data_IF_229251510191
#
_entry.id   IF_229251510191
#
_cell.length_a   1.000
_cell.length_b   1.000
_cell.length_c   1.000
_cell.angle_alpha   90.00
_cell.angle_beta   90.00
_cell.angle_gamma   90.00
#
_symmetry.space_group_name_H-M   'P 1'
#
loop_
_entity.id
_entity.type
_entity.pdbx_description
1 polymer ?
#
# COMPACT_ATOMS: atom_id res chain seq x y z
N UNK A 1 -11.56 12.52 -6.36
CA UNK A 1 -10.15 11.79 -5.69
C UNK A 1 -10.18 10.63 -6.24
N UNK A 2 -9.20 9.81 -6.74
CA UNK A 2 -8.67 8.49 -6.73
C UNK A 2 -7.76 8.05 -5.85
N UNK A 3 -7.62 7.01 -5.41
CA UNK A 3 -7.32 6.35 -4.02
C UNK A 3 -6.96 4.70 -4.48
N UNK A 4 -5.74 4.54 -4.43
CA UNK A 4 -4.52 2.94 -4.96
C UNK A 4 -4.81 2.72 -3.37
N UNK A 5 -5.24 1.40 -3.14
CA UNK A 5 -5.37 0.36 -2.48
C UNK A 5 -4.16 -0.90 -1.99
N UNK A 6 -3.52 -1.00 -1.81
CA UNK A 6 -2.46 -2.38 -1.97
C UNK A 6 -2.89 -3.41 -0.76
N UNK A 7 -4.13 -4.74 -0.76
CA UNK A 7 -4.51 -5.20 0.01
C UNK A 7 -3.24 -6.51 -0.09
N UNK A 8 -2.47 -6.59 0.78
CA UNK A 8 -1.54 -7.76 1.13
C UNK A 8 -2.15 -8.98 2.08
N UNK A 9 -3.49 -9.50 2.33
CA UNK A 9 -4.47 -10.24 2.74
C UNK A 9 -4.38 -10.98 1.62
N UNK A 10 -4.25 -12.29 2.44
CA UNK A 10 -4.75 -13.91 1.59
C UNK A 10 -6.39 -14.13 2.10
N UNK A 11 -7.18 -13.56 2.71
CA UNK A 11 -8.60 -13.66 3.53
C UNK A 11 -8.85 -12.64 2.99
N UNK A 12 -9.87 -12.92 2.22
CA UNK A 12 -11.33 -12.31 1.50
C UNK A 12 -12.08 -11.42 2.41
N UNK A 13 -12.31 -12.34 3.47
CA UNK A 13 -13.24 -11.46 5.02
C UNK A 13 -12.28 -11.87 6.47
N UNK A 14 -11.12 -11.21 6.00
CA UNK A 14 -9.97 -11.25 7.29
C UNK A 14 -10.06 -9.76 8.46
N UNK A 15 -9.27 -9.71 8.84
CA UNK A 15 -9.02 -8.44 9.75
C UNK A 15 -8.64 -7.50 9.29
N UNK A 16 -7.58 -7.44 8.03
CA UNK A 16 -7.13 -6.44 7.59
C UNK A 16 -8.42 -5.85 6.27
N UNK A 17 -9.24 -6.35 5.65
CA UNK A 17 -10.15 -6.63 4.86
C UNK A 17 -11.39 -5.73 5.81
N UNK A 18 -11.98 -6.15 6.87
CA UNK A 18 -12.54 -5.61 7.41
C UNK A 18 -11.94 -4.20 7.51
N UNK A 19 -10.91 -3.46 7.81
CA UNK A 19 -10.36 -1.85 8.11
C UNK A 19 -10.66 -1.74 6.49
N UNK A 20 -10.24 -2.26 5.74
CA UNK A 20 -10.26 -2.24 4.37
C UNK A 20 -11.99 -1.30 4.27
N UNK A 21 -12.50 -2.38 4.49
CA UNK A 21 -13.96 -1.85 4.23
C UNK A 21 -14.13 -0.43 5.06
N UNK A 22 -14.14 -0.49 6.25
CA UNK A 22 -14.06 0.53 6.91
C UNK A 22 -13.72 1.88 6.84
N UNK A 23 -12.44 1.74 6.32
CA UNK A 23 -11.99 3.06 5.51
C UNK A 23 -12.73 3.43 4.55
N UNK A 24 -12.79 2.52 2.98
CA UNK A 24 -13.74 2.41 2.02
C UNK A 24 -15.03 3.19 2.28
N UNK A 25 -15.60 2.54 3.21
CA UNK A 25 -17.41 3.31 3.67
C UNK A 25 -16.89 4.96 3.76
N UNK A 26 -16.24 5.36 4.14
CA UNK A 26 -15.38 6.86 4.48
C UNK A 26 -15.28 7.68 3.60
N UNK A 27 -14.56 6.89 2.43
CA UNK A 27 -14.13 7.71 1.57
C UNK A 27 -14.66 7.88 0.40
N UNK A 28 -14.18 9.35 0.19
CA UNK A 28 -14.92 9.86 -1.09
C UNK A 28 -14.09 9.44 -2.32
N UNK A 29 -15.02 9.38 -3.82
CA UNK A 29 -14.37 9.45 -4.93
C UNK A 29 -14.30 7.77 -5.54
N UNK A 30 -13.23 7.71 -6.56
CA UNK A 30 -12.99 6.06 -7.13
C UNK A 30 -11.34 6.00 -6.27
N UNK A 31 -11.59 4.15 -6.30
CA UNK A 31 -10.44 3.67 -5.45
C UNK A 31 -10.25 2.43 -6.61
N UNK A 32 -8.94 2.07 -6.43
CA UNK A 32 -8.63 0.66 -7.11
C UNK A 32 -8.01 0.10 -5.98
N UNK A 33 -8.49 -1.43 -6.01
CA UNK A 33 -7.77 -2.20 -5.14
C UNK A 33 -6.85 -3.53 -5.60
N UNK A 34 -5.82 -3.89 -5.18
CA UNK A 34 -4.55 -4.58 -5.70
C UNK A 34 -4.79 -5.55 -4.82
N UNK A 35 -5.33 -6.91 -4.98
CA UNK A 35 -5.56 -7.99 -3.93
C UNK A 35 -4.17 -9.14 -4.20
N UNK A 36 -3.36 -8.86 -3.54
CA UNK A 36 -1.71 -9.30 -3.87
C UNK A 36 -1.76 -10.45 -4.11
N UNK A 37 -2.51 -11.51 -3.55
CA UNK A 37 -2.66 -12.77 -3.61
C UNK A 37 -3.35 -13.45 -4.69
N UNK A 38 -4.20 -12.05 -5.73
CA UNK A 38 -5.28 -12.48 -6.65
C UNK A 38 -4.77 -11.89 -7.75
N UNK A 39 -3.82 -11.14 -8.02
CA UNK A 39 -3.39 -10.37 -9.12
C UNK A 39 -2.10 -10.98 -9.79
N UNK A 40 -1.83 -11.07 -11.47
CA UNK A 40 -1.19 -11.72 -12.16
C UNK A 40 0.38 -10.40 -12.34
N UNK A 41 0.82 -10.42 -10.61
CA UNK A 41 2.13 -9.30 -11.09
C UNK A 41 3.66 -10.45 -10.37
N UNK A 42 4.29 -10.32 -11.57
CA UNK A 42 4.86 -11.23 -10.95
C UNK A 42 6.48 -9.71 -10.34
N UNK A 43 7.20 -10.93 -9.37
CA UNK A 43 7.93 -10.05 -8.63
C UNK A 43 9.47 -9.21 -9.40
N UNK A 44 10.15 -8.16 -8.98
CA UNK A 44 10.96 -7.71 -9.90
C UNK A 44 12.23 -8.71 -10.19
N UNK A 45 12.77 -8.99 -11.03
CA UNK A 45 13.72 -10.01 -11.42
C UNK A 45 15.28 -9.07 -11.47
N UNK A 46 15.06 -7.88 -10.99
CA UNK A 46 16.47 -7.20 -11.00
C UNK A 46 17.35 -7.28 -12.51
N UNK A 47 16.16 -7.16 -13.80
CA UNK A 47 16.97 -7.57 -14.82
C UNK A 47 17.49 -5.72 -15.10
N UNK A 48 17.24 -5.00 -14.72
CA UNK A 48 18.08 -3.55 -14.66
C UNK A 48 17.63 -2.99 -15.69
N UNK A 49 16.26 -3.26 -17.07
CA UNK A 49 16.30 -2.36 -17.63
C UNK A 49 15.22 -1.23 -17.47
N UNK A 50 14.94 -1.05 -16.20
CA UNK A 50 14.57 0.44 -15.71
C UNK A 50 15.71 1.00 -15.13
N UNK A 51 16.74 1.12 -15.22
CA UNK A 51 18.15 1.48 -15.13
C UNK A 51 18.45 2.55 -15.94
N UNK A 52 18.18 2.20 -17.51
CA UNK A 52 18.71 2.99 -18.57
C UNK A 52 17.18 3.33 -19.65
N UNK A 53 16.02 2.53 -19.22
CA UNK A 53 14.53 2.83 -19.91
C UNK A 53 13.33 3.11 -18.86
N UNK A 54 12.71 3.73 -19.46
CA UNK A 54 11.39 3.91 -18.79
C UNK A 54 10.30 2.86 -18.48
N UNK A 55 9.92 2.76 -17.54
CA UNK A 55 8.96 2.01 -16.72
C UNK A 55 9.77 0.27 -16.44
N UNK A 56 8.91 -0.74 -16.88
CA UNK A 56 9.42 -1.98 -16.68
C UNK A 56 9.18 -2.84 -17.78
N UNK A 57 10.38 -3.51 -18.01
CA UNK A 57 9.89 -4.76 -19.20
C UNK A 57 9.13 -5.62 -19.01
N UNK A 58 9.14 -6.14 -17.61
CA UNK A 58 7.99 -7.30 -17.54
C UNK A 58 6.36 -6.51 -17.89
N UNK A 59 5.65 -7.64 -18.65
CA UNK A 59 4.31 -7.19 -18.75
C UNK A 59 2.99 -7.83 -18.55
N UNK A 60 2.72 -7.32 -17.71
CA UNK A 60 1.38 -7.80 -16.72
C UNK A 60 0.95 -7.17 -16.40
N UNK A 61 0.37 -7.47 -15.10
CA UNK A 61 -0.98 -6.18 -14.71
C UNK A 61 -0.66 -5.15 -14.39
N UNK A 62 1.06 -5.31 -13.52
CA UNK A 62 1.61 -4.33 -12.98
C UNK A 62 1.71 -2.82 -13.89
N UNK A 63 1.75 -3.44 -15.66
CA UNK A 63 1.41 -2.10 -16.12
C UNK A 63 0.41 -0.63 -16.04
N UNK A 64 -0.70 -1.60 -15.74
CA UNK A 64 -1.93 -0.63 -15.40
C UNK A 64 -2.08 -0.42 -14.18
N UNK A 65 -1.16 -0.92 -13.10
CA UNK A 65 -0.81 -0.50 -11.94
C UNK A 65 -0.22 1.07 -11.96
N UNK A 66 0.65 0.84 -12.88
CA UNK A 66 1.64 2.07 -12.96
C UNK A 66 0.87 3.44 -13.04
N UNK A 67 -0.17 3.02 -14.19
CA UNK A 67 -0.55 4.02 -14.85
C UNK A 67 -1.62 4.85 -13.68
N UNK A 68 -2.14 3.82 -12.82
CA UNK A 68 -2.91 4.31 -12.05
C UNK A 68 -2.11 4.99 -10.53
N UNK A 69 -0.91 4.46 -10.68
CA UNK A 69 -0.33 5.33 -9.66
C UNK A 69 -0.06 6.84 -10.00
N UNK A 70 0.18 6.73 -11.73
CA UNK A 70 0.92 8.38 -11.99
C UNK A 70 -0.61 9.30 -11.42
N UNK A 71 -2.07 9.12 -11.78
CA UNK A 71 -2.80 9.58 -11.65
C UNK A 71 -3.42 9.55 -10.27
N UNK A 72 -3.43 8.58 -9.05
CA UNK A 72 -3.74 8.69 -8.24
C UNK A 72 -3.37 9.70 -7.09
N UNK A 73 -4.35 10.45 -5.99
CA UNK A 73 -3.87 11.51 -5.59
C UNK A 73 -3.97 10.82 -3.95
N UNK A 74 -3.91 9.35 -3.66
CA UNK A 74 -3.68 8.74 -2.27
C UNK A 74 -3.29 7.03 -2.59
N UNK A 75 -2.38 6.81 -1.72
CA UNK A 75 -1.84 5.42 -1.65
C UNK A 75 -2.28 4.67 -0.32
N UNK A 76 -2.99 3.76 -0.21
CA UNK A 76 -3.24 2.93 1.08
C UNK A 76 -2.09 1.59 0.61
N UNK A 77 -1.42 0.83 2.10
CA UNK A 77 -0.48 -0.31 1.85
C UNK A 77 -1.63 -0.58 3.21
N UNK A 78 -2.32 -1.77 2.72
CA UNK A 78 -2.98 -2.68 4.39
C UNK A 78 -2.36 -3.89 4.19
N UNK A 79 -2.20 -4.53 5.16
CA UNK A 79 -1.11 -6.21 5.44
C UNK A 79 -1.36 -6.85 6.71
N UNK A 80 -2.17 -8.12 6.87
CA UNK A 80 -1.46 -8.94 7.98
C UNK A 80 -0.08 -8.44 7.89
N UNK A 81 0.55 -9.05 9.50
CA UNK A 81 1.95 -8.97 10.27
C UNK A 81 2.64 -10.63 9.87
N UNK A 82 3.26 -11.17 8.71
CA UNK A 82 3.88 -12.51 8.65
C UNK A 82 5.39 -11.54 9.46
N UNK A 83 5.80 -12.26 10.22
CA UNK A 83 7.52 -12.83 11.07
C UNK A 83 7.92 -10.93 11.29
N UNK A 84 6.94 -10.11 11.93
CA UNK A 84 7.00 -8.49 11.66
C UNK A 84 7.30 -7.93 10.83
N UNK A 85 6.88 -8.44 9.37
CA UNK A 85 6.80 -7.25 8.13
C UNK A 85 5.48 -7.50 7.58
N UNK A 86 5.29 -7.10 6.42
CA UNK A 86 4.74 -7.20 5.13
C UNK A 86 4.50 -8.95 4.58
N UNK A 87 3.53 -8.70 3.67
CA UNK A 87 3.23 -10.34 3.36
C UNK A 87 4.41 -10.51 2.30
N UNK A 88 4.76 -11.27 2.31
CA UNK A 88 5.60 -11.86 0.91
C UNK A 88 5.10 -11.31 -0.25
N UNK A 89 3.99 -11.51 -0.64
CA UNK A 89 3.12 -11.53 -1.66
C UNK A 89 2.92 -9.74 -1.77
N UNK A 90 2.48 -9.59 -1.15
CA UNK A 90 2.58 -7.66 -0.75
C UNK A 90 4.31 -7.28 -1.51
N UNK A 91 4.98 -7.70 -0.64
CA UNK A 91 6.40 -7.02 -1.05
C UNK A 91 6.65 -7.82 -2.15
N UNK A 92 6.42 -8.79 -3.00
CA UNK A 92 6.65 -9.36 -4.37
C UNK A 92 6.14 -8.15 -5.15
N UNK A 93 4.58 -8.16 -5.52
CA UNK A 93 4.41 -7.02 -5.95
C UNK A 93 4.59 -5.37 -5.65
N UNK A 94 4.64 -5.29 -4.75
CA UNK A 94 5.61 -3.85 -4.38
C UNK A 94 6.92 -3.72 -4.74
N UNK A 95 7.72 -4.66 -5.13
CA UNK A 95 9.03 -5.16 -5.56
C UNK A 95 9.48 -4.19 -6.73
N UNK A 96 8.38 -3.65 -7.67
CA UNK A 96 8.22 -3.67 -9.08
C UNK A 96 8.29 -2.02 -8.94
N UNK A 97 7.72 -1.16 -7.98
CA UNK A 97 8.21 -0.11 -7.59
C UNK A 97 9.35 0.47 -7.99
N UNK A 98 10.35 -0.35 -7.79
CA UNK A 98 11.97 0.00 -8.07
C UNK A 98 12.11 0.52 -9.05
N UNK A 99 10.67 0.56 -10.47
CA UNK A 99 11.28 1.33 -11.34
C UNK A 99 11.41 3.12 -10.95
N UNK A 100 10.72 3.05 -10.26
CA UNK A 100 10.67 5.09 -9.93
C UNK A 100 11.92 5.19 -8.99
N UNK A 101 12.73 3.74 -8.25
CA UNK A 101 14.01 4.71 -7.45
C UNK A 101 14.48 4.49 -8.59
N UNK A 102 14.57 3.67 -9.83
CA UNK A 102 15.53 3.63 -10.78
C UNK A 102 15.19 4.82 -11.46
N UNK A 103 14.12 5.46 -11.63
CA UNK A 103 14.43 6.68 -12.59
C UNK A 103 14.83 7.85 -12.06
N UNK A 104 14.56 8.04 -10.71
CA UNK A 104 15.06 9.35 -9.87
C UNK A 104 16.69 9.26 -10.00
N UNK A 105 17.13 7.67 -9.72
CA UNK A 105 18.53 7.53 -9.54
C UNK A 105 19.95 7.67 -10.46
N UNK A 106 18.98 6.61 -11.77
CA UNK A 106 20.19 6.56 -12.50
C UNK A 106 19.73 7.15 -13.88
N UNK A 107 18.47 7.74 -14.00
CA UNK A 107 18.05 9.06 -14.97
C UNK A 107 17.99 10.11 -15.13
N UNK A 108 17.88 10.36 -13.43
CA UNK A 108 18.06 11.84 -12.95
C UNK A 108 16.69 12.41 -13.50
N UNK A 109 14.86 11.43 -13.36
CA UNK A 109 13.81 12.02 -13.73
C UNK A 109 13.02 12.10 -12.76
N UNK A 110 11.74 12.83 -12.81
CA UNK A 110 10.79 12.54 -11.83
C UNK A 110 9.49 11.90 -12.28
N UNK A 111 9.51 10.51 -11.93
CA UNK A 111 8.31 9.90 -13.26
C UNK A 111 7.20 9.89 -12.17
N UNK A 112 6.98 10.54 -10.95
CA UNK A 112 5.94 11.30 -10.49
C UNK A 112 5.68 12.55 -10.08
N UNK A 113 4.75 13.75 -10.85
CA UNK A 113 4.63 14.58 -11.14
C UNK A 113 4.28 15.37 -10.17
N UNK A 114 3.13 14.95 -8.82
CA UNK A 114 2.27 15.29 -7.86
C UNK A 114 2.70 13.96 -6.57
N UNK A 115 2.36 15.33 -5.77
CA UNK A 115 2.42 14.51 -3.70
C UNK A 115 1.42 13.81 -3.85
N UNK A 116 1.66 12.93 -3.06
CA UNK A 116 0.12 11.99 -2.84
C UNK A 116 0.00 11.76 -1.48
N UNK A 117 -0.83 11.10 -1.03
CA UNK A 117 -1.30 11.12 0.94
C UNK A 117 -1.00 9.58 1.00
N UNK A 118 -0.12 9.61 1.57
CA UNK A 118 0.13 7.92 1.89
C UNK A 118 -0.69 7.43 3.40
N UNK A 119 -1.45 6.01 3.38
CA UNK A 119 -2.16 5.68 4.74
C UNK A 119 -1.25 4.04 5.04
N UNK A 120 -1.34 3.43 5.98
CA UNK A 120 -1.00 2.08 6.41
C UNK A 120 -1.54 1.56 6.93
N UNK A 121 -2.36 0.58 6.80
CA UNK A 121 -3.18 -0.87 7.85
C UNK A 121 -1.74 -1.72 8.30
N UNK A 122 -2.42 -1.83 9.63
CA UNK A 122 -1.55 -3.38 9.80
C UNK A 122 -2.15 -4.01 10.76
N UNK A 123 -2.29 -5.31 10.21
CA UNK A 123 -2.81 -6.31 11.38
C UNK A 123 -2.15 -7.48 12.24
N UNK A 124 -2.36 -7.36 13.14
CA UNK A 124 -0.93 -8.54 14.25
C UNK A 124 -2.02 -9.25 14.64
N UNK A 125 -1.94 -10.79 14.73
CA UNK A 125 -2.53 -12.00 15.46
C UNK A 125 -2.15 -11.59 16.75
N UNK A 126 -0.83 -11.29 17.19
CA UNK A 126 -0.08 -10.83 18.50
C UNK A 126 -0.09 -9.71 18.51
N UNK A 127 0.87 -9.14 19.64
CA UNK A 127 1.20 -7.97 20.03
C UNK A 127 2.71 -7.54 19.55
N UNK A 128 3.26 -8.03 18.72
CA UNK A 128 4.75 -8.01 18.36
C UNK A 128 4.73 -6.56 17.45
N UNK A 129 5.95 -6.15 17.36
CA UNK A 129 6.64 -4.99 16.88
C UNK A 129 6.36 -4.31 15.82
N UNK A 130 5.94 -3.87 15.53
CA UNK A 130 5.39 -2.71 14.29
C UNK A 130 6.41 -2.01 13.27
N UNK A 131 7.20 -1.77 13.93
CA UNK A 131 8.23 -0.36 14.05
C UNK A 131 8.90 -0.59 12.17
N UNK A 132 9.32 -2.02 11.91
CA UNK A 132 10.29 -2.22 10.99
C UNK A 132 9.44 -1.95 9.80
N UNK A 133 8.48 -2.79 9.91
CA UNK A 133 7.30 -3.46 9.29
C UNK A 133 6.61 -1.49 8.85
N UNK A 134 6.48 -1.14 9.30
CA UNK A 134 5.89 0.33 9.19
C UNK A 134 6.87 1.21 8.07
N UNK A 135 8.09 1.26 8.84
CA UNK A 135 9.39 1.84 8.30
C UNK A 135 9.03 0.95 6.85
N UNK A 136 9.26 -0.04 6.29
CA UNK A 136 8.70 -0.63 5.21
C UNK A 136 8.01 -0.24 4.22
N UNK A 137 6.85 0.04 5.26
CA UNK A 137 5.73 0.31 3.85
C UNK A 137 5.97 1.61 3.57
N UNK A 138 6.48 2.69 4.83
CA UNK A 138 6.90 4.76 4.17
C UNK A 138 7.71 4.29 3.11
N UNK A 139 8.76 3.29 2.99
CA UNK A 139 9.82 3.14 2.16
C UNK A 139 9.07 3.53 0.17
N UNK A 140 8.17 2.20 0.56
CA UNK A 140 7.46 1.91 -0.71
C UNK A 140 6.74 3.01 -0.65
N UNK A 141 5.78 3.58 -0.23
CA UNK A 141 5.19 4.97 -0.35
C UNK A 141 5.82 5.87 -0.72
N UNK A 142 7.11 6.21 -0.16
CA UNK A 142 8.02 7.10 -0.77
C UNK A 142 8.35 7.25 -2.17
N UNK A 143 8.61 5.56 -2.12
CA UNK A 143 8.85 5.20 -3.57
C UNK A 143 7.67 5.76 -4.74
N UNK A 144 6.55 6.10 -4.73
CA UNK A 144 5.50 5.96 -5.32
C UNK A 144 5.06 8.01 -5.00
N UNK A 145 6.34 8.74 -4.32
CA UNK A 145 6.07 10.35 -3.90
C UNK A 145 4.61 10.70 -2.79
N UNK A 146 4.34 9.31 -2.24
CA UNK A 146 3.44 9.45 -1.20
C UNK A 146 3.98 9.81 0.30
N UNK A 147 4.38 11.25 0.54
CA UNK A 147 5.34 11.53 1.32
C UNK A 147 4.63 12.25 2.83
N UNK A 148 3.36 12.61 2.43
CA UNK A 148 2.55 13.08 3.50
C UNK A 148 1.39 11.63 3.71
N UNK A 149 2.47 10.99 5.01
CA UNK A 149 1.66 9.81 5.38
C UNK A 149 0.88 10.44 7.05
N UNK A 150 -0.48 9.76 6.93
CA UNK A 150 -1.05 9.39 8.05
C UNK A 150 -0.44 8.78 9.30
N UNK A 151 -1.22 8.93 10.32
CA UNK A 151 -0.58 7.63 11.46
C UNK A 151 -1.15 6.46 11.14
N UNK A 152 -0.64 5.73 11.51
CA UNK A 152 -0.87 4.46 11.39
C UNK A 152 -1.55 3.70 11.88
N UNK A 153 -2.82 2.83 11.12
CA UNK A 153 -4.20 1.83 11.66
C UNK A 153 -3.28 0.96 12.14
N UNK A 154 -3.81 0.22 13.69
CA UNK A 154 -3.02 -0.75 14.10
C UNK A 154 -4.13 -1.36 14.59
N UNK A 155 -4.14 -2.56 14.38
CA UNK A 155 -5.62 -3.61 14.96
C UNK A 155 -4.28 -5.12 15.28
N UNK A 156 -3.75 -5.17 16.70
CA UNK A 156 -3.56 -6.29 17.52
C UNK A 156 -4.16 -7.39 18.28
N UNK A 157 -3.30 -8.43 18.44
CA UNK A 157 -4.23 -9.35 18.93
C UNK A 157 -5.53 -9.87 18.01
N UNK A 158 -5.50 -10.15 16.87
CA UNK A 158 -6.41 -10.03 15.96
C UNK A 158 -6.79 -11.92 15.88
N UNK A 159 -6.06 -12.75 17.00
CA UNK A 159 -6.22 -14.21 17.72
C UNK A 159 -7.61 -14.22 18.66
N UNK A 160 -7.51 -13.10 19.24
CA UNK A 160 -8.43 -13.04 20.42
C UNK A 160 -9.74 -11.86 20.28
N UNK A 161 -9.27 -10.98 19.42
CA UNK A 161 -10.35 -10.02 19.17
C UNK A 161 -10.35 -9.75 17.80
N UNK A 162 -11.39 -9.85 17.04
CA UNK A 162 -11.69 -9.72 15.48
C UNK A 162 -11.29 -7.72 15.66
N UNK A 163 -10.73 -7.33 14.46
CA UNK A 163 -10.18 -5.99 13.93
C UNK A 163 -11.82 -5.69 13.91
N UNK A 164 -12.84 -6.26 13.86
CA UNK A 164 -14.30 -5.94 13.64
C UNK A 164 -15.07 -5.02 15.30
N UNK A 165 -14.36 -5.68 15.58
CA UNK A 165 -14.64 -5.30 17.64
C UNK A 165 -13.53 -4.65 18.17
N UNK A 166 -12.27 -4.67 17.31
CA UNK A 166 -11.65 -3.22 17.89
C UNK A 166 -12.06 -1.82 17.28
N UNK A 167 -12.45 -1.19 18.61
CA UNK A 167 -13.40 0.21 18.20
C UNK A 167 -12.21 1.04 18.01
N UNK A 168 -11.25 0.87 18.49
CA UNK A 168 -9.47 2.06 17.55
C UNK A 168 -9.24 2.01 16.87
N UNK A 169 -8.93 0.49 16.16
CA UNK A 169 -8.74 0.44 14.54
C UNK A 169 -9.39 0.87 13.89
N UNK A 170 -11.11 0.48 14.06
CA UNK A 170 -12.43 1.00 13.23
C UNK A 170 -12.44 2.08 13.27
N UNK A 171 -11.72 3.08 14.24
CA UNK A 171 -11.98 4.51 14.39
C UNK A 171 -10.82 5.50 13.67
N UNK A 172 -9.53 4.62 14.00
CA UNK A 172 -8.73 5.17 13.40
C UNK A 172 -8.63 5.03 11.46
N UNK A 173 -9.33 3.96 11.31
CA UNK A 173 -9.36 3.64 9.28
C UNK A 173 -10.65 4.46 8.99
N UNK A 174 -11.71 5.02 9.76
CA UNK A 174 -13.04 6.23 9.09
C UNK A 174 -11.27 7.50 9.01
N UNK A 175 -10.55 7.87 10.38
CA UNK A 175 -9.60 9.26 10.19
C UNK A 175 -8.65 8.97 9.09
N UNK A 176 -8.49 8.02 8.91
CA UNK A 176 -7.42 7.71 7.94
C UNK A 176 -8.15 7.86 6.23
N UNK A 177 -9.49 7.44 5.76
CA UNK A 177 -10.22 7.67 5.32
C UNK A 177 -10.76 9.22 4.99
N UNK A 178 -10.95 10.14 6.22
CA UNK A 178 -11.54 11.68 6.49
C UNK A 178 -9.92 12.44 6.11
N UNK A 179 -8.34 11.90 6.01
CA UNK A 179 -7.76 12.64 5.85
C UNK A 179 -7.21 12.17 4.45
N UNK A 180 -7.61 11.34 3.92
CA UNK A 180 -7.19 11.31 2.32
C UNK A 180 -8.27 11.83 1.51
N UNK A 181 -9.78 12.21 2.07
CA UNK A 181 -10.63 13.32 1.75
C UNK A 181 -10.25 14.54 1.58
N UNK A 182 -9.39 14.86 2.60
CA UNK A 182 -9.08 16.52 2.49
C UNK A 182 -8.33 16.53 1.52
N UNK A 183 -8.13 17.94 0.29
CA UNK A 183 -7.47 18.37 -0.87
C UNK A 183 -5.91 18.49 -0.38
N UNK A 184 -4.70 18.12 -0.99
CA UNK A 184 -3.49 18.47 -1.09
C UNK A 184 -3.79 19.55 -1.04
#
# INVERSE_FOLDING_TARGET
MKTLIFNGSPRKKGDTVALINEFINHLDGEYKIINTYECNIKPCIDCRYCWEHDGCILNDEMQAVYKYIEECNNILIASPLYFSELTGQLLAVTSRVQTYFCARFFRNETPISHEKKGGVILVGGGDGSTESVYKTACTILHHMNSNNIAPVVYSHNTNTISSKDDIKAMKDSRNLALFFNEKI
#
